data_IF_742267085846
#
_entry.id   IF_742267085846
#
_cell.length_a   1.000
_cell.length_b   1.000
_cell.length_c   1.000
_cell.angle_alpha   90.00
_cell.angle_beta   90.00
_cell.angle_gamma   90.00
#
_symmetry.space_group_name_H-M   'P 1'
#
loop_
_entity.id
_entity.type
_entity.pdbx_description
1 polymer ?
#
# COMPACT_ATOMS: atom_id res chain seq x y z
N UNK A 1 -10.99 18.70 -14.94
CA UNK A 1 -9.63 18.07 -14.58
C UNK A 1 -9.34 17.24 -14.41
N UNK A 2 -8.86 15.84 -14.96
CA UNK A 2 -7.99 14.41 -14.38
C UNK A 2 -7.22 15.00 -13.88
N UNK A 3 -7.36 14.59 -12.58
CA UNK A 3 -5.85 14.91 -11.36
C UNK A 3 -5.48 13.42 -11.09
N UNK A 4 -4.16 13.13 -12.28
CA UNK A 4 -3.59 11.50 -12.08
C UNK A 4 -2.86 11.49 -11.16
N UNK A 5 -3.27 10.53 -10.27
CA UNK A 5 -3.00 10.68 -8.56
C UNK A 5 -1.55 10.00 -8.72
N UNK A 6 -0.64 10.98 -8.25
CA UNK A 6 0.74 10.32 -7.33
C UNK A 6 1.01 9.34 -6.92
N UNK A 7 1.07 8.47 -7.52
CA UNK A 7 1.63 7.10 -6.85
C UNK A 7 2.85 6.81 -6.21
N UNK A 8 3.20 6.30 -5.06
CA UNK A 8 4.44 6.19 -4.59
C UNK A 8 4.33 4.61 -4.86
N UNK A 9 5.66 3.70 -5.65
CA UNK A 9 5.82 2.52 -5.44
C UNK A 9 6.76 2.08 -3.84
N UNK A 10 6.38 1.66 -2.84
CA UNK A 10 7.34 1.20 -1.81
C UNK A 10 8.73 0.72 -1.98
N UNK A 11 10.07 0.53 -1.60
CA UNK A 11 10.95 0.51 -1.70
C UNK A 11 11.52 -0.93 -1.61
N UNK A 12 10.80 -2.16 -1.05
CA UNK A 12 10.87 -3.23 -0.98
C UNK A 12 10.09 -3.58 -2.15
N UNK A 13 9.81 -3.62 -2.91
CA UNK A 13 9.26 -4.14 -4.30
C UNK A 13 10.09 -4.49 -5.23
N UNK A 14 11.66 -4.73 -4.81
CA UNK A 14 12.23 -5.23 -5.93
C UNK A 14 13.03 -6.20 -5.22
N UNK A 15 13.80 -7.46 -5.25
CA UNK A 15 14.34 -8.05 -4.78
C UNK A 15 14.22 -9.63 -4.51
N UNK A 16 12.98 -10.17 -4.69
CA UNK A 16 12.44 -11.91 -4.38
C UNK A 16 11.64 -12.00 -5.65
N UNK A 17 11.19 -13.19 -5.53
CA UNK A 17 10.16 -14.07 -6.47
C UNK A 17 8.71 -13.67 -5.42
N UNK A 18 8.10 -12.77 -6.83
CA UNK A 18 7.19 -12.10 -5.93
C UNK A 18 6.77 -10.68 -5.94
N UNK A 19 6.40 -10.29 -7.26
CA UNK A 19 5.87 -8.90 -7.66
C UNK A 19 4.66 -8.31 -6.79
N UNK A 20 4.80 -8.50 -5.13
CA UNK A 20 3.80 -7.51 -4.36
C UNK A 20 4.12 -6.56 -4.08
N UNK A 21 4.03 -5.71 -5.14
CA UNK A 21 4.03 -3.91 -4.81
C UNK A 21 3.04 -3.27 -4.69
N UNK A 22 3.11 -3.26 -2.63
CA UNK A 22 2.18 -1.62 -2.89
C UNK A 22 2.62 -0.44 -3.02
N UNK A 23 1.20 0.56 -3.70
CA UNK A 23 1.35 1.68 -4.27
C UNK A 23 0.34 2.28 -3.15
N UNK A 24 1.06 3.69 -2.97
CA UNK A 24 0.34 4.79 -2.07
C UNK A 24 0.01 5.94 -2.40
N UNK A 25 -1.12 6.41 -2.59
CA UNK A 25 -1.10 8.13 -2.77
C UNK A 25 -2.06 8.80 -2.07
N UNK A 26 -1.49 9.80 -1.75
CA UNK A 26 -2.14 11.30 -0.78
C UNK A 26 -4.14 11.50 -1.59
N UNK A 27 -4.72 11.18 -1.02
CA UNK A 27 -6.40 11.65 -2.22
C UNK A 27 -6.78 12.63 -1.58
N UNK A 28 -7.76 13.34 -1.85
CA UNK A 28 -9.01 14.08 -0.62
C UNK A 28 -9.27 13.14 -0.05
N UNK A 29 -9.74 13.44 1.02
CA UNK A 29 -10.27 12.69 2.77
C UNK A 29 -9.45 11.41 3.06
N UNK A 30 -7.87 11.34 2.55
CA UNK A 30 -7.07 10.18 2.99
C UNK A 30 -5.70 9.71 2.10
N UNK A 31 -6.10 8.67 2.26
CA UNK A 31 -4.57 7.77 1.44
C UNK A 31 -5.36 6.87 0.67
N UNK A 32 -4.41 6.41 -0.50
CA UNK A 32 -4.89 5.05 -1.36
C UNK A 32 -4.26 4.30 -1.54
N UNK A 33 -4.53 3.26 -1.41
CA UNK A 33 -3.34 2.12 -1.77
C UNK A 33 -3.73 1.29 -2.51
N UNK A 34 -2.82 0.39 -3.24
CA UNK A 34 -3.18 -0.27 -4.57
C UNK A 34 -1.99 -1.35 -4.81
N UNK A 35 -2.20 -2.69 -5.32
CA UNK A 35 -1.04 -3.52 -5.71
C UNK A 35 -0.82 -2.92 -7.05
N UNK A 36 0.04 -3.54 -7.85
CA UNK A 36 0.90 -3.11 -8.84
C UNK A 36 0.23 -4.14 -10.06
N UNK A 37 0.22 -4.97 -9.34
CA UNK A 37 -1.02 -6.11 -10.39
C UNK A 37 -2.62 -6.28 -11.06
N UNK A 38 -3.11 -5.42 -9.22
CA UNK A 38 -4.29 -4.91 -9.36
C UNK A 38 -4.75 -3.38 -9.39
N UNK A 39 -3.99 -3.00 -10.39
CA UNK A 39 -4.39 -0.90 -10.19
C UNK A 39 -5.62 -0.56 -10.44
N UNK A 40 -6.61 -1.58 -10.61
CA UNK A 40 -8.00 -0.76 -10.67
C UNK A 40 -8.41 -0.95 -8.94
N UNK A 41 -7.97 -2.05 -8.47
CA UNK A 41 -8.21 -2.43 -6.87
C UNK A 41 -8.05 -1.17 -5.79
N UNK A 42 -8.81 0.02 -5.17
CA UNK A 42 -8.04 0.81 -4.53
C UNK A 42 -8.71 0.42 -3.68
N UNK A 43 -7.78 0.40 -2.00
CA UNK A 43 -8.34 0.58 -0.40
C UNK A 43 -8.16 2.39 -0.28
N UNK A 44 -8.90 2.39 0.57
CA UNK A 44 -9.17 4.00 0.80
C UNK A 44 -9.26 3.97 2.62
N UNK A 45 -7.97 4.50 3.41
CA UNK A 45 -7.96 4.61 4.49
C UNK A 45 -7.27 5.58 5.29
N UNK A 46 -6.90 6.18 6.01
CA UNK A 46 -6.43 7.83 7.00
C UNK A 46 -5.19 7.76 7.48
N UNK A 47 -4.12 8.43 7.69
CA UNK A 47 -3.27 7.97 8.04
C UNK A 47 -3.07 7.45 9.84
N UNK A 48 -4.10 7.46 10.70
CA UNK A 48 -4.01 6.85 11.88
C UNK A 48 -4.14 5.49 11.45
N UNK A 49 -4.83 5.05 11.05
CA UNK A 49 -5.40 3.48 10.69
C UNK A 49 -4.09 2.66 9.80
N UNK A 50 -3.26 3.46 8.88
CA UNK A 50 -2.18 3.21 7.94
C UNK A 50 -1.12 3.23 8.98
N UNK A 51 -0.67 4.46 9.71
CA UNK A 51 -0.10 3.77 11.03
C UNK A 51 -0.40 2.71 11.83
N UNK A 52 -1.41 2.79 12.29
CA UNK A 52 -1.09 1.47 13.01
C UNK A 52 -1.21 -0.18 12.71
N UNK A 53 -1.86 -0.09 10.74
CA UNK A 53 -1.67 -1.65 10.31
C UNK A 53 -0.17 -1.47 10.05
N UNK A 54 0.83 -0.57 9.76
CA UNK A 54 2.41 -0.68 9.65
C UNK A 54 2.85 -1.48 10.85
N UNK A 55 2.26 -0.69 12.33
CA UNK A 55 3.16 -0.91 13.07
C UNK A 55 2.64 -2.23 13.54
N UNK A 56 1.53 -3.10 13.56
CA UNK A 56 1.27 -4.41 13.46
C UNK A 56 1.70 -4.84 12.73
N UNK A 57 2.09 -5.20 11.34
CA UNK A 57 2.84 -5.62 10.69
C UNK A 57 4.48 -6.18 11.30
N UNK A 58 5.04 -4.81 11.82
CA UNK A 58 6.06 -4.84 11.99
C UNK A 58 6.49 -5.39 13.38
N UNK A 59 5.31 -5.74 14.47
CA UNK A 59 5.62 -6.13 15.64
C UNK A 59 5.23 -7.69 15.20
N UNK A 60 4.27 -7.94 14.96
CA UNK A 60 3.60 -9.32 14.38
C UNK A 60 4.63 -10.15 13.15
N UNK A 61 5.40 -9.81 12.88
CA UNK A 61 5.71 -10.34 11.33
C UNK A 61 4.19 -10.62 10.75
N UNK A 62 4.48 -11.20 9.48
CA UNK A 62 3.37 -11.33 8.16
C UNK A 62 3.38 -12.62 8.72
N UNK A 63 2.21 -13.50 9.26
CA UNK A 63 1.85 -14.74 9.41
C UNK A 63 1.69 -15.42 8.00
N UNK A 64 2.69 -15.91 6.97
CA UNK A 64 2.29 -16.74 6.30
C UNK A 64 1.77 -17.97 6.73
N UNK A 65 0.19 -18.15 6.98
CA UNK A 65 -0.23 -19.90 7.09
C UNK A 65 0.18 -20.39 5.57
N UNK A 66 1.16 -21.69 5.69
CA UNK A 66 1.59 -21.89 4.67
C UNK A 66 0.14 -23.36 4.92
#
# INVERSE_FOLDING_TARGET
MEYTPRWQKSTYSGGGEGDTCIELCAAAGGIRLRESTTPATHLRTTPTPLAGLVHHIKARGVRTTS
#
